data_IF_212524221768
#
_entry.id   IF_212524221768
#
_cell.length_a   1.000
_cell.length_b   1.000
_cell.length_c   1.000
_cell.angle_alpha   90.00
_cell.angle_beta   90.00
_cell.angle_gamma   90.00
#
_symmetry.space_group_name_H-M   'P 1'
#
loop_
_entity.id
_entity.type
_entity.pdbx_description
1 polymer ?
#
# COMPACT_ATOMS: atom_id res chain seq x y z
N UNK A 1 -3.22 31.94 18.32
CA UNK A 1 -2.80 31.61 16.88
C UNK A 1 -2.07 29.93 16.87
N UNK A 2 -1.02 29.84 17.63
CA UNK A 2 -0.35 28.72 17.34
C UNK A 2 -0.98 27.49 17.90
N UNK A 3 -2.10 27.37 18.72
CA UNK A 3 -2.69 26.72 19.33
C UNK A 3 -3.85 26.67 18.59
N UNK A 4 -4.52 26.92 17.55
CA UNK A 4 -5.81 26.82 16.49
C UNK A 4 -4.23 25.95 15.26
N UNK A 5 -3.42 25.84 15.06
CA UNK A 5 -3.08 26.27 14.04
C UNK A 5 -2.30 24.45 14.46
N UNK A 6 -2.10 23.62 15.47
CA UNK A 6 -1.73 22.93 16.11
C UNK A 6 -3.21 21.64 16.37
N UNK A 7 -4.18 22.02 16.41
CA UNK A 7 -5.74 21.56 16.57
C UNK A 7 -5.77 21.25 15.00
N UNK A 8 -5.56 22.02 14.11
CA UNK A 8 -5.73 21.80 13.00
C UNK A 8 -4.82 20.33 12.11
N UNK A 9 -3.53 20.60 13.02
CA UNK A 9 -3.11 19.47 12.19
C UNK A 9 -2.98 18.22 12.89
N UNK A 10 -3.85 18.57 14.41
CA UNK A 10 -3.70 17.20 15.08
C UNK A 10 -5.24 16.35 14.26
N UNK A 11 -6.41 17.40 13.97
CA UNK A 11 -7.42 17.24 13.18
C UNK A 11 -7.14 16.60 11.44
N UNK A 12 -6.09 17.14 10.93
CA UNK A 12 -5.57 16.30 9.74
C UNK A 12 -5.19 15.01 9.89
N UNK A 13 -4.42 14.68 10.93
CA UNK A 13 -3.79 13.41 11.59
C UNK A 13 -5.20 12.84 11.84
N UNK A 14 -6.24 13.11 12.69
CA UNK A 14 -6.84 12.29 12.83
C UNK A 14 -7.80 11.68 11.51
N UNK A 15 -7.80 12.38 10.60
CA UNK A 15 -8.73 12.20 9.58
C UNK A 15 -8.02 10.83 8.63
N UNK A 16 -6.58 11.21 8.36
CA UNK A 16 -5.76 10.34 7.51
C UNK A 16 -5.74 9.12 8.61
N UNK A 17 -5.79 8.99 9.83
CA UNK A 17 -6.07 7.86 10.23
C UNK A 17 -7.34 7.35 10.14
N UNK A 18 -8.35 7.71 9.88
CA UNK A 18 -9.33 7.10 9.65
C UNK A 18 -9.74 6.86 8.47
N UNK A 19 -8.98 7.50 7.38
CA UNK A 19 -8.51 6.69 6.07
C UNK A 19 -8.00 5.77 5.94
N UNK A 20 -7.35 5.64 6.98
CA UNK A 20 -5.85 4.57 7.28
C UNK A 20 -6.58 3.01 7.35
N UNK A 21 -7.50 3.03 8.38
CA UNK A 21 -8.38 1.75 9.03
C UNK A 21 -9.09 1.88 7.72
N UNK A 22 -10.33 2.82 6.98
CA UNK A 22 -10.61 1.88 5.58
C UNK A 22 -10.09 1.32 4.84
N UNK A 23 -8.72 1.68 4.28
CA UNK A 23 -8.04 1.14 3.53
C UNK A 23 -7.36 -0.28 3.51
N UNK A 24 -7.14 -0.30 5.26
CA UNK A 24 -7.22 -1.58 5.94
C UNK A 24 -8.11 -2.29 5.68
N UNK A 25 -9.16 -1.99 6.45
CA UNK A 25 -10.47 -2.62 6.00
C UNK A 25 -11.14 -3.06 4.75
N UNK A 26 -10.69 -2.35 3.93
CA UNK A 26 -10.77 -2.75 2.46
C UNK A 26 -10.22 -4.34 1.73
N UNK A 27 -8.89 -3.97 2.06
CA UNK A 27 -7.79 -5.00 1.55
C UNK A 27 -8.76 -6.62 2.20
N UNK A 28 -8.66 -6.18 3.96
CA UNK A 28 -8.91 -7.94 4.82
C UNK A 28 -10.26 -7.99 3.69
N UNK A 29 -11.33 -7.11 3.43
CA UNK A 29 -12.73 -8.02 3.11
C UNK A 29 -12.24 -8.22 1.62
N UNK A 30 -11.39 -7.19 0.91
CA UNK A 30 -11.28 -8.27 -0.69
C UNK A 30 -10.66 -9.18 -0.52
N UNK A 31 -9.86 -9.77 0.16
CA UNK A 31 -9.28 -11.33 0.29
C UNK A 31 -9.74 -12.02 1.27
N UNK A 32 -10.86 -11.62 2.14
CA UNK A 32 -12.24 -12.52 3.18
C UNK A 32 -13.35 -12.83 1.41
N UNK A 33 -13.34 -11.86 0.59
CA UNK A 33 -14.22 -12.70 -0.71
C UNK A 33 -13.64 -13.21 -1.53
N UNK A 34 -12.59 -13.13 -1.43
CA UNK A 34 -11.96 -13.95 -2.07
C UNK A 34 -11.41 -15.55 -1.59
N UNK A 35 -11.32 -15.46 -0.41
CA UNK A 35 -11.23 -16.26 0.48
C UNK A 35 -12.48 -17.55 0.45
N UNK A 36 -13.75 -17.18 0.67
CA UNK A 36 -15.02 -17.79 0.84
C UNK A 36 -15.94 -17.77 -0.44
N UNK A 37 -15.12 -17.20 -1.59
CA UNK A 37 -15.80 -16.40 -2.70
C UNK A 37 -17.14 -16.10 -2.48
N UNK A 38 -16.75 -15.39 -1.62
CA UNK A 38 -18.50 -13.93 -1.39
C UNK A 38 -18.70 -13.07 -1.93
N UNK A 39 -19.38 -12.85 -3.31
CA UNK A 39 -19.56 -11.32 -3.89
C UNK A 39 -20.77 -10.09 -2.98
N UNK A 40 -21.26 -10.72 -2.17
CA UNK A 40 -21.76 -9.75 -1.22
C UNK A 40 -20.67 -9.09 -0.51
N UNK A 41 -19.73 -9.78 -0.03
CA UNK A 41 -18.10 -8.79 0.49
C UNK A 41 -17.37 -7.76 -0.37
N UNK A 42 -17.86 -8.45 -1.86
CA UNK A 42 -17.28 -7.26 -2.96
C UNK A 42 -17.77 -5.89 -2.86
N UNK A 43 -19.25 -6.08 -2.62
CA UNK A 43 -20.08 -4.83 -2.58
C UNK A 43 -19.67 -3.90 -1.41
N UNK A 44 -18.82 -4.17 -0.01
CA UNK A 44 -18.55 -3.51 1.13
C UNK A 44 -17.28 -3.05 0.44
N UNK A 45 -16.71 -4.27 -0.65
CA UNK A 45 -15.26 -3.12 -0.96
C UNK A 45 -15.66 -1.90 -1.75
N UNK A 46 -16.55 -2.27 -2.70
CA UNK A 46 -16.88 -0.74 -3.55
C UNK A 46 -17.64 0.24 -3.07
N UNK A 47 -17.85 -0.25 -1.73
CA UNK A 47 -18.74 0.64 -0.52
C UNK A 47 -17.94 1.88 0.39
N UNK A 48 -16.22 0.82 0.77
CA UNK A 48 -15.21 1.52 1.54
C UNK A 48 -14.73 2.21 0.16
N UNK A 49 -14.51 1.88 -1.06
CA UNK A 49 -13.46 2.48 -2.16
C UNK A 49 -14.27 4.14 -2.30
N UNK A 50 -15.90 4.11 -2.34
CA UNK A 50 -16.20 5.79 -2.79
C UNK A 50 -16.11 6.14 -1.51
N UNK A 51 -15.84 5.81 0.09
CA UNK A 51 -15.65 6.47 0.98
C UNK A 51 -14.39 6.75 1.24
N UNK A 52 -13.41 6.26 1.08
CA UNK A 52 -12.28 6.83 0.86
C UNK A 52 -11.63 7.77 0.20
N UNK A 53 -12.23 7.41 -1.55
CA UNK A 53 -12.28 8.72 -2.41
C UNK A 53 -12.85 9.87 -1.52
N UNK A 54 -13.93 9.84 -1.16
CA UNK A 54 -14.36 11.02 -0.98
C UNK A 54 -13.75 11.86 0.45
N UNK A 55 -13.11 10.94 1.26
CA UNK A 55 -12.34 11.59 2.31
C UNK A 55 -11.19 12.00 2.12
N UNK A 56 -10.39 10.81 0.71
CA UNK A 56 -9.03 11.67 -0.17
C UNK A 56 -9.04 13.36 -0.42
N UNK A 57 -10.14 13.43 -0.87
CA UNK A 57 -10.43 15.30 -1.31
C UNK A 57 -10.69 16.23 0.07
N UNK A 58 -11.61 15.31 1.07
CA UNK A 58 -11.18 16.02 2.18
C UNK A 58 -9.99 16.50 2.54
N UNK A 59 -9.07 15.15 2.95
CA UNK A 59 -7.90 15.58 3.38
C UNK A 59 -7.17 16.44 2.53
N UNK A 60 -6.69 16.65 1.46
CA UNK A 60 -6.29 17.06 0.47
C UNK A 60 -7.07 19.02 0.36
N UNK A 61 -8.08 19.01 0.59
CA UNK A 61 -8.67 20.43 0.89
C UNK A 61 -8.44 20.96 2.65
N UNK A 62 -8.26 19.97 3.46
CA UNK A 62 -7.74 20.29 4.59
C UNK A 62 -6.29 20.86 4.37
N UNK A 63 -5.45 20.01 4.05
CA UNK A 63 -4.13 20.23 3.69
C UNK A 63 -3.54 21.64 2.84
N UNK A 64 -4.36 21.88 1.77
CA UNK A 64 -4.24 23.01 1.22
C UNK A 64 -4.06 24.29 2.18
N UNK A 65 -5.56 24.38 2.77
CA UNK A 65 -6.21 25.22 3.28
C UNK A 65 -4.91 25.81 4.71
N UNK A 66 -4.44 24.69 5.14
CA UNK A 66 -3.80 24.94 6.49
C UNK A 66 -1.66 25.40 5.24
N UNK A 67 -1.83 25.16 4.24
CA UNK A 67 -0.78 25.84 3.65
C UNK A 67 -1.31 27.39 3.20
N UNK A 68 -2.03 27.57 2.95
CA UNK A 68 -2.50 28.85 2.66
C UNK A 68 -2.90 29.97 3.72
N UNK A 69 -3.41 29.34 4.61
CA UNK A 69 -3.59 30.29 5.96
C UNK A 69 -2.55 30.14 6.63
N UNK A 70 -1.75 29.22 7.03
CA UNK A 70 -0.76 29.80 7.82
C UNK A 70 0.57 29.66 7.38
N UNK A 71 1.89 30.09 8.28
CA UNK A 71 3.12 29.73 7.86
C UNK A 71 3.34 28.94 9.01
N UNK A 72 3.85 27.66 8.00
CA UNK A 72 3.83 26.39 8.98
C UNK A 72 5.70 26.54 9.16
N UNK A 73 6.25 26.00 10.07
CA UNK A 73 7.58 25.62 10.35
C UNK A 73 7.96 25.02 9.04
N UNK A 74 9.66 24.20 9.46
CA UNK A 74 10.26 23.17 8.28
C UNK A 74 9.62 21.90 8.44
N UNK A 75 8.97 21.77 9.91
CA UNK A 75 8.74 20.08 10.22
C UNK A 75 6.94 20.33 10.14
N UNK A 76 6.32 21.54 10.07
CA UNK A 76 4.57 21.34 10.08
C UNK A 76 4.62 21.41 8.56
N UNK A 77 5.63 22.22 7.80
CA UNK A 77 5.35 21.83 6.45
C UNK A 77 5.41 20.80 5.82
N UNK A 78 7.00 20.11 6.24
CA UNK A 78 6.99 18.51 5.71
C UNK A 78 5.65 17.00 6.18
N UNK A 79 5.04 17.76 7.62
CA UNK A 79 4.02 16.79 8.01
C UNK A 79 3.05 16.52 6.77
N UNK A 80 2.20 18.16 6.51
CA UNK A 80 1.40 18.57 5.68
C UNK A 80 1.62 17.35 3.91
N UNK A 81 3.11 17.83 3.58
CA UNK A 81 3.14 17.24 2.41
C UNK A 81 3.50 15.79 2.71
N UNK A 82 3.68 15.13 3.69
CA UNK A 82 3.73 13.52 3.37
C UNK A 82 2.36 13.27 3.89
N UNK A 83 1.55 14.18 4.70
CA UNK A 83 0.00 14.04 4.60
C UNK A 83 -0.78 14.27 3.48
N UNK A 84 -0.24 14.62 2.22
CA UNK A 84 -0.75 15.01 1.17
C UNK A 84 -0.69 13.34 0.34
N UNK A 85 0.85 13.16 0.29
CA UNK A 85 1.68 12.23 -0.37
C UNK A 85 0.58 10.67 0.30
N UNK A 86 0.55 10.17 1.47
CA UNK A 86 -0.22 9.38 2.14
C UNK A 86 -0.91 9.06 1.83
N UNK A 87 -1.87 10.45 1.72
CA UNK A 87 -3.80 10.61 1.60
C UNK A 87 -4.00 9.92 -0.02
N UNK A 88 -2.95 10.07 -0.92
CA UNK A 88 -3.12 9.67 -2.33
C UNK A 88 -2.98 7.92 -2.20
N UNK A 89 -1.58 7.63 -1.84
CA UNK A 89 -0.85 6.10 -1.51
C UNK A 89 -2.25 5.51 -0.54
N UNK A 90 -3.11 5.91 0.08
CA UNK A 90 -4.25 5.04 0.92
C UNK A 90 -5.36 5.24 -0.30
N UNK A 91 -5.54 6.12 -0.79
CA UNK A 91 -6.38 6.11 -2.05
C UNK A 91 -6.05 4.80 -3.04
N UNK A 92 -4.94 4.84 -3.39
CA UNK A 92 -4.20 3.66 -4.34
C UNK A 92 -4.64 2.15 -3.34
N UNK A 93 -4.41 2.20 -2.42
CA UNK A 93 -4.26 0.81 -1.52
C UNK A 93 -6.16 0.34 -1.34
N UNK A 94 -7.22 1.66 -1.26
CA UNK A 94 -8.38 1.42 -1.90
C UNK A 94 -8.59 0.78 -3.01
N UNK A 95 -7.99 1.26 -3.99
CA UNK A 95 -8.32 0.73 -5.63
C UNK A 95 -7.53 -0.48 -5.77
N UNK A 96 -6.80 -0.99 -4.92
CA UNK A 96 -5.71 -2.17 -5.31
C UNK A 96 -6.81 -3.45 -4.35
N UNK A 97 -7.40 -3.04 -3.41
CA UNK A 97 -8.50 -4.20 -3.02
C UNK A 97 -9.72 -3.98 -3.85
N UNK A 98 -10.26 -2.91 -4.07
CA UNK A 98 -11.30 -3.15 -5.33
C UNK A 98 -10.83 -4.20 -6.71
N UNK A 99 -9.49 -3.76 -7.26
CA UNK A 99 -9.07 -4.36 -8.23
C UNK A 99 -9.39 -5.84 -7.51
N UNK A 100 -8.84 -6.61 -6.26
CA UNK A 100 -8.86 -7.42 -5.88
C UNK A 100 -10.42 -8.34 -6.14
N UNK A 101 -11.33 -7.55 -5.50
CA UNK A 101 -12.75 -7.18 -5.30
C UNK A 101 -13.28 -8.24 -6.82
N UNK A 102 -12.96 -7.29 -7.90
CA UNK A 102 -13.72 -7.40 -9.08
C UNK A 102 -12.96 -8.82 -9.71
N UNK A 103 -11.98 -9.30 -9.68
CA UNK A 103 -11.41 -10.43 -9.61
C UNK A 103 -12.02 -11.82 -9.17
N UNK A 104 -12.02 -11.42 -7.73
CA UNK A 104 -13.11 -11.84 -7.07
C UNK A 104 -14.64 -12.42 -7.72
N UNK A 105 -15.04 -11.21 -8.06
CA UNK A 105 -16.68 -11.05 -9.23
C UNK A 105 -16.23 -11.99 -10.28
N UNK A 106 -14.87 -11.86 -10.93
CA UNK A 106 -14.72 -12.93 -12.40
C UNK A 106 -15.13 -14.21 -12.00
N UNK A 107 -13.95 -14.73 -11.07
CA UNK A 107 -13.97 -16.30 -10.45
C UNK A 107 -15.15 -16.83 -10.38
N UNK A 108 -16.36 -15.84 -9.67
CA UNK A 108 -17.30 -16.76 -9.85
C UNK A 108 -17.94 -17.58 -10.86
N UNK A 109 -17.73 -17.52 -11.99
CA UNK A 109 -18.24 -17.83 -13.24
C UNK A 109 -17.80 -19.49 -13.50
N UNK A 110 -16.58 -19.52 -12.40
CA UNK A 110 -15.01 -20.92 -12.83
C UNK A 110 -15.65 -21.65 -11.12
N UNK A 111 -15.65 -22.90 -11.68
CA UNK A 111 -15.19 -24.11 -10.59
C UNK A 111 -14.36 -23.55 -9.78
N UNK A 112 -14.49 -23.78 -8.77
CA UNK A 112 -12.73 -23.70 -7.40
C UNK A 112 -12.34 -24.72 -8.16
N UNK A 113 -10.49 -24.26 -8.43
CA UNK A 113 -9.24 -24.59 -8.74
C UNK A 113 -8.28 -24.26 -7.89
N UNK A 114 -7.92 -25.61 -7.48
CA UNK A 114 -6.81 -25.77 -6.21
C UNK A 114 -5.25 -25.00 -7.23
N UNK A 115 -4.87 -23.82 -6.48
CA UNK A 115 -3.88 -22.83 -7.69
C UNK A 115 -3.09 -23.27 -6.73
N UNK A 116 -2.03 -23.32 -7.36
CA UNK A 116 -0.57 -23.98 -6.27
C UNK A 116 0.45 -22.46 -5.97
N UNK A 117 -0.18 -22.01 -5.67
CA UNK A 117 0.19 -20.59 -4.98
C UNK A 117 -0.36 -19.76 -3.07
N UNK A 118 -0.01 -19.20 -2.29
CA UNK A 118 -0.72 -19.23 -1.63
C UNK A 118 -0.74 -17.23 -1.54
N UNK A 119 -2.06 -16.86 -1.57
CA UNK A 119 -2.39 -15.51 -1.91
C UNK A 119 -2.78 -14.94 -0.32
N UNK A 120 -3.06 -15.99 0.30
CA UNK A 120 -3.11 -15.69 1.58
C UNK A 120 -2.29 -14.88 2.16
N UNK A 121 -1.48 -15.93 2.24
CA UNK A 121 0.03 -15.49 2.93
C UNK A 121 0.49 -13.80 2.21
N UNK A 122 0.31 -13.86 1.07
CA UNK A 122 0.87 -13.01 0.49
C UNK A 122 0.57 -11.69 0.65
N UNK A 123 -1.05 -11.48 0.93
CA UNK A 123 -1.98 -10.64 1.57
C UNK A 123 -1.87 -9.83 3.03
N UNK A 124 -1.16 -11.10 3.98
CA UNK A 124 -1.26 -10.89 5.73
C UNK A 124 0.22 -10.52 5.34
N UNK A 125 1.14 -10.65 4.58
CA UNK A 125 2.29 -9.50 4.52
C UNK A 125 2.29 -8.18 4.10
N UNK A 126 1.48 -8.23 2.96
CA UNK A 126 1.10 -6.63 2.45
C UNK A 126 0.20 -5.60 3.23
N UNK A 127 -0.65 -6.60 3.71
CA UNK A 127 -1.57 -5.80 5.35
C UNK A 127 -0.81 -5.68 6.18
N UNK A 128 0.59 -5.92 6.80
CA UNK A 128 1.34 -5.93 7.72
C UNK A 128 2.37 -4.46 7.32
N UNK A 129 2.79 -4.59 6.18
CA UNK A 129 3.21 -3.63 6.01
C UNK A 129 2.79 -1.93 5.74
N UNK A 130 1.52 -2.21 5.66
CA UNK A 130 0.62 -0.84 5.31
C UNK A 130 0.36 -0.49 7.25
N UNK A 131 0.03 -1.59 7.91
CA UNK A 131 -0.28 -1.30 9.28
C UNK A 131 1.04 -0.90 10.06
N UNK A 132 1.89 -1.15 9.60
CA UNK A 132 3.62 -1.09 10.27
C UNK A 132 3.89 0.50 9.29
N UNK A 133 3.43 1.00 8.07
CA UNK A 133 3.95 2.00 8.05
C UNK A 133 2.93 2.94 8.18
N UNK A 134 1.53 2.93 8.78
CA UNK A 134 0.60 3.44 9.33
C UNK A 134 1.35 3.68 11.18
N UNK A 135 1.60 2.93 11.66
CA UNK A 135 2.14 2.80 13.02
C UNK A 135 3.27 3.99 13.09
N UNK A 136 4.10 3.50 11.93
CA UNK A 136 5.54 4.53 12.00
C UNK A 136 5.02 5.80 11.56
N UNK A 137 3.66 6.07 11.01
CA UNK A 137 3.36 7.61 10.80
C UNK A 137 2.96 8.08 12.29
N UNK A 138 2.16 7.12 12.60
CA UNK A 138 0.95 7.90 13.84
C UNK A 138 2.62 7.83 15.27
N UNK A 139 3.58 7.50 15.33
CA UNK A 139 4.92 7.41 15.96
C UNK A 139 5.47 8.64 16.11
N UNK A 140 5.76 9.07 14.55
CA UNK A 140 6.31 9.73 13.90
C UNK A 140 8.09 8.90 14.03
N UNK A 141 7.75 7.69 13.80
CA UNK A 141 8.85 6.61 14.04
C UNK A 141 9.59 5.98 12.66
N UNK A 142 10.87 7.12 12.36
CA UNK A 142 11.24 6.40 11.18
C UNK A 142 12.05 5.00 10.85
N UNK A 143 12.49 4.78 12.18
CA UNK A 143 12.79 3.23 12.41
C UNK A 143 12.12 2.01 11.87
N UNK A 144 10.88 2.40 12.33
CA UNK A 144 9.78 1.32 12.15
C UNK A 144 9.29 1.28 10.36
N UNK A 145 9.29 2.99 9.96
CA UNK A 145 9.49 3.19 8.29
C UNK A 145 10.15 2.33 7.75
N UNK A 146 11.73 2.45 8.04
CA UNK A 146 13.12 1.56 7.66
C UNK A 146 12.38 0.48 7.66
N UNK A 147 12.00 -0.43 8.51
CA UNK A 147 11.68 -1.82 8.96
C UNK A 147 10.85 -2.43 7.77
N UNK A 148 9.84 -1.68 6.91
CA UNK A 148 8.81 -1.72 5.85
C UNK A 148 9.04 -1.66 4.63
N UNK A 149 10.46 -1.08 4.30
CA UNK A 149 11.24 -1.07 3.31
C UNK A 149 11.87 -1.95 3.22
N UNK A 150 12.37 -3.24 4.21
CA UNK A 150 13.26 -4.60 4.14
C UNK A 150 11.91 -5.52 4.08
N UNK A 151 10.39 -5.39 4.14
CA UNK A 151 9.80 -6.22 4.21
C UNK A 151 9.43 -6.58 2.36
N UNK A 152 9.16 -5.15 1.94
CA UNK A 152 8.92 -5.46 -0.19
C UNK A 152 9.60 -6.57 -0.52
N UNK A 153 11.48 -6.89 -0.26
CA UNK A 153 11.78 -7.79 -0.78
C UNK A 153 10.90 -9.31 -1.00
N UNK A 154 10.28 -9.00 0.19
CA UNK A 154 9.42 -10.91 0.38
C UNK A 154 8.19 -10.65 -0.01
N UNK A 155 7.83 -9.65 -0.68
CA UNK A 155 6.12 -9.73 -1.41
C UNK A 155 6.50 -9.42 -2.66
N UNK A 156 7.19 -9.43 -3.14
CA UNK A 156 8.00 -9.08 -4.37
C UNK A 156 8.65 -10.62 -5.35
N UNK A 157 9.35 -11.27 -4.10
CA UNK A 157 9.59 -12.93 -4.40
C UNK A 157 8.22 -13.97 -4.49
N UNK A 158 7.10 -13.18 -3.33
CA UNK A 158 6.46 -14.49 -2.95
C UNK A 158 4.96 -14.15 -4.89
N UNK A 159 5.31 -12.55 -5.21
CA UNK A 159 4.52 -12.15 -6.59
C UNK A 159 5.37 -12.74 -7.60
N UNK A 160 6.82 -12.65 -7.75
CA UNK A 160 7.72 -13.47 -9.08
C UNK A 160 7.48 -15.13 -8.94
N UNK A 161 7.26 -16.18 -7.96
CA UNK A 161 7.07 -17.01 -7.83
C UNK A 161 6.13 -17.30 -8.41
N UNK A 162 4.50 -16.99 -7.82
CA UNK A 162 3.57 -16.53 -8.22
C UNK A 162 3.04 -16.62 -9.41
N UNK A 163 3.87 -15.91 -10.60
CA UNK A 163 3.87 -15.16 -11.71
C UNK A 163 4.65 -16.70 -12.45
N UNK A 164 5.72 -17.21 -11.90
CA UNK A 164 6.64 -18.65 -12.77
C UNK A 164 5.57 -19.39 -12.55
N UNK A 165 4.93 -20.37 -11.86
CA UNK A 165 3.91 -21.16 -10.94
C UNK A 165 2.98 -21.02 -11.88
N UNK A 166 1.80 -20.05 -12.05
CA UNK A 166 0.80 -19.85 -12.53
C UNK A 166 0.27 -19.74 -14.36
N UNK A 167 1.59 -19.24 -14.75
CA UNK A 167 2.28 -19.38 -16.47
C UNK A 167 3.07 -20.78 -16.70
N UNK A 168 3.52 -21.94 -15.89
CA UNK A 168 3.67 -23.17 -15.98
C UNK A 168 2.12 -23.93 -15.82
N UNK A 169 1.57 -23.29 -14.80
CA UNK A 169 0.32 -23.91 -14.93
C UNK A 169 -0.61 -23.56 -16.43
N UNK A 170 -1.15 -22.47 -16.77
CA UNK A 170 -1.31 -21.73 -17.78
C UNK A 170 -1.24 -23.34 -19.14
N UNK A 171 0.06 -23.48 -19.57
CA UNK A 171 0.57 -24.36 -20.15
C UNK A 171 0.30 -25.28 -19.89
N UNK A 172 -0.09 -26.31 -18.82
CA UNK A 172 0.23 -27.65 -18.67
C UNK A 172 -1.26 -27.81 -18.47
N UNK A 173 -1.99 -27.21 -18.01
CA UNK A 173 -3.76 -27.14 -18.01
C UNK A 173 -4.36 -25.85 -18.43
N UNK A 174 -4.85 -26.13 -19.76
CA UNK A 174 -5.29 -24.65 -20.29
C UNK A 174 -6.57 -24.36 -20.47
N UNK A 175 -7.24 -25.56 -19.13
CA UNK A 175 -9.10 -25.20 -18.80
C UNK A 175 -8.56 -24.44 -17.39
N UNK A 176 -7.51 -24.38 -17.03
CA UNK A 176 -7.63 -23.28 -15.79
C UNK A 176 -7.18 -22.15 -16.09
N UNK A 177 -6.58 -21.49 -16.79
CA UNK A 177 -6.48 -20.68 -17.73
C UNK A 177 -6.74 -19.09 -16.75
N UNK A 178 -8.45 -19.26 -16.89
CA UNK A 178 -9.15 -17.96 -16.56
C UNK A 178 -8.96 -17.87 -14.74
N UNK A 179 -9.15 -19.19 -13.88
CA UNK A 179 -8.65 -19.30 -12.75
C UNK A 179 -7.50 -18.59 -12.60
N UNK A 180 -6.56 -19.03 -13.21
CA UNK A 180 -4.83 -18.95 -12.53
C UNK A 180 -4.24 -17.08 -13.35
N UNK A 181 -5.21 -16.69 -14.01
CA UNK A 181 -4.97 -15.35 -14.93
C UNK A 181 -5.83 -14.43 -13.62
N UNK A 182 -6.79 -14.78 -13.20
CA UNK A 182 -7.95 -13.70 -12.01
C UNK A 182 -6.92 -13.87 -10.57
N UNK A 183 -5.78 -15.11 -10.67
CA UNK A 183 -5.01 -15.78 -9.23
C UNK A 183 -3.65 -14.57 -9.73
N UNK A 184 -2.93 -14.66 -10.92
CA UNK A 184 -2.13 -13.55 -11.14
C UNK A 184 -2.59 -11.91 -10.91
N UNK A 185 -3.36 -11.61 -11.38
CA UNK A 185 -4.46 -10.25 -11.38
C UNK A 185 -3.95 -9.67 -9.63
N UNK A 186 -5.27 -10.74 -8.85
CA UNK A 186 -4.66 -10.33 -7.65
C UNK A 186 -3.55 -10.55 -6.57
N UNK A 187 -2.34 -11.28 -6.86
CA UNK A 187 -0.77 -11.67 -6.60
C UNK A 187 -0.82 -10.37 -6.82
N UNK A 188 -0.51 -9.42 -8.57
CA UNK A 188 -0.05 -8.44 -9.08
C UNK A 188 -0.65 -6.68 -7.39
N UNK A 189 -2.15 -6.76 -7.54
CA UNK A 189 -2.64 -6.06 -6.99
C UNK A 189 -2.25 -6.17 -5.66
N UNK A 190 -1.72 -7.46 -4.63
CA UNK A 190 -1.08 -7.36 -3.43
C UNK A 190 0.09 -6.91 -3.11
N UNK A 191 1.15 -6.93 -4.22
CA UNK A 191 2.28 -6.30 -4.91
C UNK A 191 2.00 -4.87 -4.72
N UNK A 192 1.48 -4.40 -5.19
CA UNK A 192 0.88 -2.92 -5.48
C UNK A 192 0.58 -1.97 -3.88
N UNK A 193 0.12 -2.89 -3.38
CA UNK A 193 -0.60 -2.99 -1.83
C UNK A 193 0.80 -2.46 -1.30
N UNK A 194 1.79 -3.95 -1.47
CA UNK A 194 3.12 -3.42 -0.91
C UNK A 194 3.86 -2.17 -1.11
N UNK A 195 4.04 -1.78 -2.64
CA UNK A 195 4.56 -0.24 -3.18
C UNK A 195 4.29 0.46 -2.09
N UNK A 196 2.84 0.26 -2.34
CA UNK A 196 1.77 1.86 -1.43
C UNK A 196 2.35 1.74 0.21
N UNK A 197 2.24 1.05 0.49
CA UNK A 197 3.46 0.79 2.65
C UNK A 197 4.34 1.26 2.23
N UNK A 198 5.34 0.94 1.32
CA UNK A 198 7.18 1.51 1.16
C UNK A 198 6.83 2.89 0.86
N UNK A 199 5.96 3.37 -0.27
CA UNK A 199 5.55 4.63 -0.33
C UNK A 199 5.41 5.67 1.05
N UNK A 200 4.48 5.36 1.25
CA UNK A 200 3.80 5.84 2.87
C UNK A 200 5.22 6.25 4.11
N UNK A 201 5.78 4.74 3.49
CA UNK A 201 7.59 4.58 4.63
C UNK A 201 7.67 5.85 4.46
N UNK A 202 8.54 6.00 3.65
CA UNK A 202 9.58 6.71 2.72
C UNK A 202 8.82 8.14 2.95
N UNK A 203 7.67 8.39 3.16
CA UNK A 203 7.13 9.60 3.18
C UNK A 203 6.93 10.27 5.10
N UNK A 204 6.85 9.12 5.56
CA UNK A 204 7.10 9.20 6.90
C UNK A 204 8.53 9.57 7.16
N UNK A 205 9.53 8.74 6.83
CA UNK A 205 11.06 8.71 7.30
C UNK A 205 11.70 10.29 6.13
N UNK A 206 10.71 10.98 5.29
CA UNK A 206 11.11 12.40 4.64
C UNK A 206 10.41 13.28 6.21
N UNK A 207 9.37 12.87 6.69
CA UNK A 207 8.91 13.76 7.43
C UNK A 207 9.66 14.05 8.60
N UNK A 208 10.01 13.06 8.87
CA UNK A 208 10.23 12.99 10.68
C UNK A 208 11.88 13.37 10.21
N UNK A 209 12.77 12.76 9.52
CA UNK A 209 14.40 12.80 9.27
C UNK A 209 14.98 14.07 8.46
N UNK A 210 14.04 14.60 7.44
CA UNK A 210 14.28 15.26 6.45
C UNK A 210 15.03 14.37 5.64
N UNK A 211 15.50 13.76 5.50
CA UNK A 211 16.59 13.13 4.49
C UNK A 211 15.42 12.06 3.49
N UNK A 212 15.61 12.64 1.96
CA UNK A 212 15.19 12.06 1.46
C UNK A 212 15.84 10.05 1.22
N UNK A 213 15.24 9.15 1.42
CA UNK A 213 15.80 7.82 1.43
C UNK A 213 15.72 7.04 -0.32
N UNK A 214 14.99 7.54 -1.31
CA UNK A 214 15.05 7.37 -2.24
C UNK A 214 16.53 7.31 -3.36
N UNK A 215 16.90 8.17 -2.55
CA UNK A 215 18.36 8.14 -3.53
C UNK A 215 19.68 7.44 -2.80
N UNK A 216 19.52 6.51 -1.78
CA UNK A 216 20.59 5.71 -0.91
C UNK A 216 20.25 4.55 -1.34
N UNK A 217 18.88 4.08 -1.56
CA UNK A 217 18.70 2.61 -2.67
C UNK A 217 19.31 2.39 -3.85
N UNK A 218 19.56 3.66 -4.52
CA UNK A 218 19.48 3.84 -6.30
C UNK A 218 21.28 3.48 -6.47
N UNK A 219 22.29 3.98 -4.89
CA UNK A 219 24.18 3.78 -5.11
C UNK A 219 23.91 1.88 -5.24
N UNK A 220 23.93 1.53 -6.20
CA UNK A 220 25.34 0.04 -6.25
C UNK A 220 26.11 0.50 -5.90
N UNK A 221 27.27 0.06 -4.52
CA UNK A 221 28.90 0.21 -4.38
C UNK A 221 29.97 0.35 -6.03
N UNK A 222 30.05 1.57 -6.35
CA UNK A 222 30.96 1.47 -7.57
C UNK A 222 32.32 0.67 -6.47
N UNK A 223 32.25 -0.81 -7.55
CA UNK A 223 33.22 -1.91 -7.61
C UNK A 223 34.61 -0.73 -7.71
N UNK A 224 35.48 -0.95 -6.18
CA UNK A 224 36.37 -0.19 -6.28
C UNK A 224 37.62 -1.03 -7.34
N UNK A 225 38.17 -0.51 -8.53
CA UNK A 225 39.19 -1.07 -8.97
C UNK A 225 40.23 -0.70 -8.46
N UNK A 226 40.53 -2.28 -7.30
CA UNK A 226 41.94 -2.20 -6.65
C UNK A 226 43.23 -2.64 -8.11
N UNK A 227 43.58 -1.11 -8.11
CA UNK A 227 45.09 -1.20 -9.05
C UNK A 227 46.21 -2.58 -8.42
N UNK A 228 46.50 -3.25 -9.49
CA UNK A 228 47.34 -4.04 -10.14
C UNK A 228 48.42 -3.11 -11.21
N UNK A 229 48.92 -2.41 -10.72
CA UNK A 229 50.82 -2.37 -11.03
C UNK A 229 51.37 -3.41 -10.89
N UNK A 230 52.09 -4.41 -12.09
CA UNK A 230 52.88 -5.06 -11.91
C UNK A 230 53.02 -5.61 -13.57
#
# INVERSE_FOLDING_TARGET
MRLRFRQSLDDLKEKLLVMAGMAEQAIQRAIEAYRVRDTSICDLVDRGELAINRLEREIDQMALDLLAMEQPMAIDLRFILAVIKINADLERVGDAARSISDRVRELQAFPVADLPIDIPRMASLAGSMVRKALQAFIEADAQTAETVLSMDDSVDKLNGAAHYTLLTLMKKEPNLTPQALNALMISRSLERVADHATNISEDVIFWVRGADVRHKMGEKPATEKTGTRS
#
